data_IF_601094798784
#
_entry.id   IF_601094798784
#
_cell.length_a   1.000
_cell.length_b   1.000
_cell.length_c   1.000
_cell.angle_alpha   90.00
_cell.angle_beta   90.00
_cell.angle_gamma   90.00
#
_symmetry.space_group_name_H-M   'P 1'
#
loop_
_entity.id
_entity.type
_entity.pdbx_description
1 polymer ?
#
# COMPACT_ATOMS: atom_id res chain seq x y z
N UNK A 1 17.57 2.82 5.38
CA UNK A 1 17.42 2.81 4.20
C UNK A 1 16.27 3.21 3.55
N UNK A 2 16.13 4.29 2.70
CA UNK A 2 15.08 4.28 2.02
C UNK A 2 14.20 3.48 1.73
N UNK A 3 12.62 3.43 1.91
CA UNK A 3 11.87 2.03 1.00
C UNK A 3 11.60 2.47 -0.47
N UNK A 4 11.83 1.68 -1.15
CA UNK A 4 12.14 1.89 -2.22
C UNK A 4 11.66 0.58 -3.15
N UNK A 5 10.24 0.00 -2.81
CA UNK A 5 9.71 -1.04 -3.15
C UNK A 5 9.53 -1.26 -4.67
N UNK A 6 9.91 -0.32 -5.72
CA UNK A 6 9.69 -0.27 -7.02
C UNK A 6 11.09 -0.71 -7.45
N UNK A 7 12.51 0.13 -7.10
CA UNK A 7 13.78 -0.16 -7.43
C UNK A 7 13.86 -1.65 -7.05
N UNK A 8 13.01 -2.02 -6.11
CA UNK A 8 13.13 -3.25 -5.44
C UNK A 8 13.13 -4.45 -6.57
N UNK A 9 11.87 -4.18 -7.35
CA UNK A 9 11.52 -5.13 -8.06
C UNK A 9 11.79 -5.01 -9.61
N UNK A 10 12.35 -3.86 -9.78
CA UNK A 10 13.36 -3.72 -10.81
C UNK A 10 14.84 -4.47 -10.57
N UNK A 11 15.13 -4.33 -9.78
CA UNK A 11 16.68 -4.99 -9.32
C UNK A 11 16.47 -7.30 -9.28
N UNK A 12 15.13 -7.45 -8.62
CA UNK A 12 15.07 -8.76 -8.75
C UNK A 12 14.62 -9.07 -9.91
N UNK A 13 13.93 -8.21 -10.99
CA UNK A 13 13.71 -8.45 -12.27
C UNK A 13 14.83 -8.52 -13.03
N UNK A 14 15.61 -7.73 -13.29
CA UNK A 14 17.17 -8.00 -13.63
C UNK A 14 17.86 -9.12 -13.55
N UNK A 15 17.71 -9.49 -12.10
CA UNK A 15 18.21 -10.70 -11.35
C UNK A 15 18.11 -12.44 -11.82
N UNK A 16 16.94 -11.82 -12.73
CA UNK A 16 15.67 -12.87 -12.30
C UNK A 16 17.04 -13.83 -13.54
N UNK A 17 17.00 -15.18 -13.60
CA UNK A 17 17.56 -15.86 -14.49
C UNK A 17 16.77 -16.50 -15.71
N UNK A 18 15.36 -16.17 -15.36
CA UNK A 18 14.37 -16.16 -16.14
C UNK A 18 14.50 -14.64 -17.48
N UNK A 19 15.00 -13.76 -17.43
CA UNK A 19 15.25 -12.63 -18.08
C UNK A 19 16.21 -12.89 -18.72
N UNK A 20 15.92 -12.83 -20.32
CA UNK A 20 17.05 -13.06 -21.08
C UNK A 20 17.52 -11.61 -21.50
N UNK A 21 18.71 -11.42 -21.82
CA UNK A 21 19.62 -10.22 -22.26
C UNK A 21 19.17 -9.04 -22.90
N UNK A 22 17.83 -9.54 -23.98
CA UNK A 22 16.78 -8.13 -24.23
C UNK A 22 16.25 -7.67 -23.17
N UNK A 23 15.62 -8.71 -22.13
CA UNK A 23 15.48 -8.48 -21.38
C UNK A 23 15.90 -7.26 -20.21
N UNK A 24 16.80 -7.96 -19.93
CA UNK A 24 17.80 -7.52 -18.63
C UNK A 24 18.17 -5.91 -19.33
N UNK A 25 18.21 -5.73 -20.39
CA UNK A 25 18.76 -4.54 -21.37
C UNK A 25 17.71 -3.58 -21.41
N UNK A 26 16.09 -4.17 -21.54
CA UNK A 26 14.85 -3.18 -21.04
C UNK A 26 14.82 -2.88 -19.42
N UNK A 27 14.60 -3.77 -19.05
CA UNK A 27 15.06 -3.50 -17.06
C UNK A 27 15.81 -2.71 -16.95
N UNK A 28 16.85 -2.19 -17.06
CA UNK A 28 17.86 -1.49 -16.94
C UNK A 28 17.34 -0.17 -17.14
N UNK A 29 17.12 0.10 -18.48
CA UNK A 29 16.37 1.24 -19.10
C UNK A 29 15.13 1.45 -18.10
N UNK A 30 14.27 0.90 -17.58
CA UNK A 30 13.45 0.94 -16.95
C UNK A 30 14.23 1.52 -15.58
N UNK A 31 15.11 0.97 -15.34
CA UNK A 31 16.01 1.70 -13.67
C UNK A 31 16.06 3.19 -13.90
N UNK A 32 16.93 3.13 -15.22
CA UNK A 32 17.13 4.72 -15.11
C UNK A 32 16.53 5.64 -15.32
N UNK A 33 15.26 5.59 -16.01
CA UNK A 33 13.74 6.32 -15.84
C UNK A 33 13.29 6.37 -14.75
N UNK A 34 13.20 5.32 -13.91
CA UNK A 34 12.82 5.34 -12.53
C UNK A 34 13.61 6.13 -11.66
N UNK A 35 14.72 6.33 -11.97
CA UNK A 35 15.36 7.29 -11.19
C UNK A 35 15.39 9.04 -11.50
N UNK A 36 15.32 8.87 -13.10
CA UNK A 36 14.80 10.22 -13.35
C UNK A 36 13.28 10.74 -13.05
N UNK A 37 12.60 9.80 -12.95
CA UNK A 37 10.89 9.99 -12.10
C UNK A 37 11.34 10.51 -10.47
N UNK A 38 11.95 9.61 -9.82
CA UNK A 38 12.10 10.07 -8.67
C UNK A 38 12.96 11.18 -8.17
N UNK A 39 14.03 11.73 -9.19
CA UNK A 39 14.48 12.81 -8.49
C UNK A 39 13.57 13.91 -8.92
N UNK A 40 12.70 13.85 -10.16
CA UNK A 40 12.11 14.84 -10.39
C UNK A 40 10.82 14.55 -9.41
N UNK A 41 10.41 13.55 -8.80
CA UNK A 41 9.27 14.12 -7.73
C UNK A 41 10.11 14.46 -6.47
N UNK A 42 11.30 14.12 -5.86
CA UNK A 42 11.69 14.99 -5.26
C UNK A 42 11.72 16.49 -4.92
N UNK A 43 11.97 16.79 -6.67
CA UNK A 43 12.26 18.16 -6.80
C UNK A 43 10.76 18.58 -7.26
N UNK A 44 9.69 18.60 -7.30
CA UNK A 44 8.49 18.63 -7.80
C UNK A 44 8.43 20.24 -6.70
N UNK A 45 7.50 21.19 -7.06
CA UNK A 45 7.56 22.33 -6.45
C UNK A 45 5.88 22.51 -5.63
N UNK A 46 5.84 23.49 -5.25
CA UNK A 46 4.45 23.73 -4.49
C UNK A 46 4.33 22.71 -2.91
N UNK A 47 3.79 22.97 -2.46
CA UNK A 47 2.96 22.58 -1.47
C UNK A 47 1.24 22.12 -1.65
N UNK A 48 1.02 20.95 -0.61
CA UNK A 48 -0.29 20.28 -0.63
C UNK A 48 -0.93 19.60 -1.97
N UNK A 49 -1.83 20.29 -2.48
CA UNK A 49 -2.58 20.01 -3.47
C UNK A 49 -2.14 20.34 -5.14
N UNK A 50 -1.49 21.52 -4.87
CA UNK A 50 -0.27 21.50 -5.84
C UNK A 50 0.77 20.91 -6.54
N UNK A 51 1.29 20.55 -5.30
CA UNK A 51 2.43 19.35 -5.44
C UNK A 51 1.70 17.65 -5.41
N UNK A 52 0.82 17.40 -5.42
CA UNK A 52 0.22 16.02 -5.24
C UNK A 52 -0.19 16.10 -6.82
N UNK A 53 -0.71 17.48 -7.68
CA UNK A 53 -0.97 17.52 -8.81
C UNK A 53 0.09 17.15 -9.96
N UNK A 54 0.97 18.15 -9.51
CA UNK A 54 2.56 18.08 -10.52
C UNK A 54 3.38 16.56 -9.74
N UNK A 55 3.44 16.26 -9.03
CA UNK A 55 3.55 14.28 -8.64
C UNK A 55 2.87 13.40 -9.44
N UNK A 56 1.56 13.69 -9.32
CA UNK A 56 0.88 12.83 -10.04
C UNK A 56 1.14 12.75 -11.45
N UNK A 57 1.05 14.11 -12.34
CA UNK A 57 1.71 14.09 -13.50
C UNK A 57 3.16 13.35 -13.93
N UNK A 58 4.05 13.13 -12.95
CA UNK A 58 5.38 12.52 -13.08
C UNK A 58 5.14 10.95 -13.02
N UNK A 59 4.19 10.96 -12.46
CA UNK A 59 3.87 9.44 -12.22
C UNK A 59 3.12 8.54 -13.29
N UNK A 60 1.97 9.52 -14.03
CA UNK A 60 1.16 9.45 -15.34
C UNK A 60 2.41 9.10 -16.61
N UNK A 61 3.59 9.88 -16.54
CA UNK A 61 4.72 10.02 -17.55
C UNK A 61 6.06 8.78 -16.77
N UNK A 62 5.61 8.77 -16.02
CA UNK A 62 6.56 7.17 -15.67
C UNK A 62 5.70 6.13 -15.87
N UNK A 63 4.11 6.02 -15.95
CA UNK A 63 3.90 4.40 -15.70
C UNK A 63 2.86 4.54 -17.77
N UNK A 64 3.20 5.51 -18.11
CA UNK A 64 3.08 5.61 -19.76
C UNK A 64 4.06 4.85 -20.18
N UNK A 65 5.52 5.28 -20.11
CA UNK A 65 6.55 4.74 -20.12
C UNK A 65 6.90 3.21 -19.64
N UNK A 66 6.77 2.52 -18.52
CA UNK A 66 6.93 1.65 -18.17
C UNK A 66 5.92 0.57 -18.66
N UNK A 67 4.33 0.79 -19.00
CA UNK A 67 3.40 0.21 -18.78
C UNK A 67 3.15 0.02 -20.62
N UNK A 68 3.47 1.01 -21.22
CA UNK A 68 3.02 1.14 -22.92
C UNK A 68 4.22 1.17 -23.83
N UNK A 69 4.94 1.86 -23.26
CA UNK A 69 6.27 2.18 -24.12
C UNK A 69 7.13 1.00 -24.02
N UNK A 70 7.75 0.41 -22.93
CA UNK A 70 8.51 -0.48 -22.65
C UNK A 70 7.88 -2.06 -22.52
N UNK A 71 6.42 -2.26 -21.61
CA UNK A 71 6.42 -3.39 -21.37
C UNK A 71 5.26 -3.76 -22.36
N UNK A 72 4.33 -3.03 -23.16
CA UNK A 72 3.60 -3.51 -24.06
C UNK A 72 3.92 -3.15 -25.10
N UNK A 73 4.78 -2.57 -25.78
CA UNK A 73 5.39 -2.57 -26.98
C UNK A 73 6.43 -2.74 -26.98
N UNK A 74 7.70 -3.29 -26.14
CA UNK A 74 9.05 -3.70 -26.51
C UNK A 74 9.04 -4.41 -25.54
N UNK A 75 8.17 -5.05 -24.61
CA UNK A 75 8.76 -6.46 -23.45
C UNK A 75 8.45 -7.86 -24.41
N UNK A 76 9.56 -8.38 -23.61
CA UNK A 76 8.91 -9.79 -24.26
C UNK A 76 8.29 -10.25 -24.15
N UNK A 77 7.47 -11.51 -24.44
CA UNK A 77 6.75 -12.61 -23.89
C UNK A 77 6.54 -12.92 -22.57
N UNK A 78 7.99 -13.43 -22.01
CA UNK A 78 7.66 -13.51 -20.99
C UNK A 78 7.52 -12.33 -19.70
N UNK A 79 8.23 -10.83 -20.26
CA UNK A 79 8.14 -9.65 -19.30
C UNK A 79 6.24 -9.73 -19.07
N UNK A 80 6.18 -9.21 -20.29
CA UNK A 80 3.96 -9.40 -20.54
C UNK A 80 3.31 -10.35 -19.76
N UNK A 81 3.48 -11.16 -19.81
CA UNK A 81 3.06 -12.42 -19.12
C UNK A 81 3.35 -12.57 -17.63
N UNK A 82 4.51 -12.53 -17.09
CA UNK A 82 4.85 -12.11 -15.99
C UNK A 82 5.22 -11.17 -15.29
N UNK A 83 4.76 -9.92 -15.64
CA UNK A 83 4.35 -8.23 -15.07
C UNK A 83 3.87 -8.47 -13.39
N UNK A 84 2.51 -9.01 -13.52
CA UNK A 84 2.27 -9.40 -12.30
C UNK A 84 2.61 -9.70 -10.97
N UNK A 85 3.55 -11.22 -11.35
CA UNK A 85 3.86 -11.93 -10.95
C UNK A 85 5.23 -11.30 -10.18
N UNK A 86 6.35 -10.27 -11.19
CA UNK A 86 7.28 -9.24 -11.08
C UNK A 86 6.83 -8.73 -10.01
N UNK A 87 5.72 -7.96 -10.23
CA UNK A 87 4.91 -6.67 -9.70
C UNK A 87 5.70 -5.64 -10.39
N UNK A 88 5.67 -5.12 -11.62
CA UNK A 88 6.85 -4.43 -12.13
C UNK A 88 5.84 -3.53 -12.40
N UNK A 89 4.30 -3.44 -12.47
CA UNK A 89 3.27 -2.23 -12.63
C UNK A 89 2.84 -2.01 -11.18
N UNK A 90 2.70 -2.58 -10.18
CA UNK A 90 1.55 -2.82 -8.66
C UNK A 90 2.48 -1.89 -7.98
N UNK A 91 3.92 -1.84 -7.99
CA UNK A 91 5.25 -1.50 -7.04
C UNK A 91 5.51 0.16 -7.59
N UNK A 92 4.99 0.74 -8.51
CA UNK A 92 5.09 2.15 -8.69
C UNK A 92 3.72 2.90 -7.94
N UNK A 93 2.86 2.58 -7.33
CA UNK A 93 1.90 3.01 -6.96
C UNK A 93 2.33 2.64 -5.65
N UNK A 94 2.32 1.61 -5.17
CA UNK A 94 3.20 1.13 -3.58
C UNK A 94 4.39 2.25 -3.40
N UNK A 95 5.46 2.75 -4.07
CA UNK A 95 5.91 3.67 -4.10
C UNK A 95 5.53 5.36 -4.26
N UNK A 96 4.71 5.23 -4.86
CA UNK A 96 4.10 7.21 -4.91
C UNK A 96 3.23 7.10 -3.87
N UNK A 97 2.81 5.90 -3.30
CA UNK A 97 2.36 6.36 -1.87
C UNK A 97 3.17 6.64 -0.39
N UNK A 98 4.44 6.36 -0.54
CA UNK A 98 5.33 6.67 0.19
C UNK A 98 5.96 7.63 0.18
N UNK A 99 6.01 8.65 -1.04
CA UNK A 99 6.53 9.69 -1.57
C UNK A 99 4.91 10.65 -1.48
N UNK A 100 4.29 10.19 -0.74
CA UNK A 100 3.01 11.18 -0.76
C UNK A 100 2.83 11.51 0.93
N UNK A 101 3.10 10.67 1.72
CA UNK A 101 3.62 10.77 2.85
C UNK A 101 5.04 11.36 3.31
N UNK A 102 4.67 13.21 3.28
CA UNK A 102 5.97 13.95 3.87
C UNK A 102 5.33 15.23 4.07
N UNK A 103 5.96 15.72 5.11
CA UNK A 103 5.56 17.14 5.15
C UNK A 103 5.32 18.97 4.54
N UNK A 104 5.73 18.23 2.60
CA UNK A 104 5.54 19.10 1.95
C UNK A 104 4.38 18.82 0.94
N UNK A 105 3.32 17.50 1.63
CA UNK A 105 1.89 17.50 0.97
C UNK A 105 1.31 17.21 2.42
N UNK A 106 1.81 16.68 3.53
CA UNK A 106 1.00 16.27 4.51
C UNK A 106 1.23 17.40 5.31
N UNK A 107 0.22 17.83 6.70
CA UNK A 107 0.95 18.50 7.73
C UNK A 107 0.34 17.72 9.06
N UNK A 108 1.45 17.85 9.77
CA UNK A 108 1.17 17.27 11.55
C UNK A 108 1.74 15.89 11.90
N UNK A 109 2.43 15.30 10.87
CA UNK A 109 3.16 14.60 11.04
C UNK A 109 4.01 14.33 12.46
N UNK A 110 4.22 13.05 13.10
CA UNK A 110 4.55 12.96 14.16
C UNK A 110 6.38 13.44 14.00
N UNK A 111 6.99 13.49 14.85
CA UNK A 111 8.47 13.40 14.94
C UNK A 111 9.40 12.47 15.45
N UNK A 112 8.77 11.44 15.74
CA UNK A 112 9.21 9.71 15.74
C UNK A 112 9.28 8.89 14.42
N UNK A 113 9.75 8.27 14.32
CA UNK A 113 9.75 7.55 12.98
C UNK A 113 8.77 6.45 12.72
N UNK A 114 8.43 6.71 11.28
CA UNK A 114 7.12 5.83 11.27
C UNK A 114 7.04 4.69 10.20
N UNK A 115 6.65 3.08 10.46
CA UNK A 115 6.83 2.25 9.51
C UNK A 115 5.92 2.81 8.13
N UNK A 116 6.15 3.34 6.94
CA UNK A 116 5.59 3.44 5.28
C UNK A 116 6.03 2.42 4.52
N UNK A 117 4.94 2.37 3.87
CA UNK A 117 4.80 1.53 2.49
C UNK A 117 4.54 -0.40 2.56
N UNK A 118 4.93 -1.00 1.80
CA UNK A 118 4.85 -2.10 2.17
C UNK A 118 5.02 -2.85 3.18
N UNK A 119 4.21 -3.40 3.74
CA UNK A 119 4.76 -4.25 5.33
C UNK A 119 3.77 -4.92 5.80
N UNK A 120 3.97 -5.64 6.66
CA UNK A 120 3.03 -6.75 7.55
C UNK A 120 2.48 -6.27 8.31
N UNK A 121 0.88 -6.34 8.20
CA UNK A 121 0.30 -5.44 9.43
C UNK A 121 -0.20 -6.55 10.35
N UNK A 122 -0.23 -6.37 12.04
CA UNK A 122 -0.69 -6.93 12.65
C UNK A 122 -2.70 -7.17 12.68
N UNK A 123 -2.62 -8.68 12.62
CA UNK A 123 -4.04 -9.05 12.30
C UNK A 123 -4.95 -9.20 14.03
N UNK A 124 -3.61 -10.36 14.27
CA UNK A 124 -4.61 -11.27 15.86
C UNK A 124 -2.98 -11.45 16.85
N UNK A 125 -3.03 -11.63 17.90
CA UNK A 125 -2.42 -12.03 19.05
C UNK A 125 -3.34 -13.54 19.66
N UNK A 126 -2.57 -14.58 20.13
CA UNK A 126 -2.96 -15.37 20.46
C UNK A 126 -1.99 -16.30 21.23
N UNK A 127 -2.46 -16.65 22.65
CA UNK A 127 -1.47 -17.39 23.55
C UNK A 127 -1.71 -19.03 23.22
N UNK A 128 -1.06 -19.63 22.78
CA UNK A 128 -1.25 -21.40 22.04
C UNK A 128 -0.03 -22.31 23.18
N UNK A 129 -0.49 -22.39 24.40
CA UNK A 129 0.21 -23.35 25.24
C UNK A 129 -0.15 -24.73 25.01
N UNK A 130 1.40 -25.56 24.69
CA UNK A 130 0.83 -27.12 24.46
C UNK A 130 0.40 -27.98 25.29
N UNK A 131 0.47 -27.50 26.96
CA UNK A 131 0.11 -28.46 27.98
C UNK A 131 -0.06 -27.22 29.45
N UNK A 132 -0.72 -27.89 29.82
CA UNK A 132 -1.36 -26.83 31.26
C UNK A 132 0.04 -26.65 32.03
N UNK A 133 0.88 -27.52 31.81
CA UNK A 133 2.51 -27.10 32.64
C UNK A 133 3.06 -25.86 32.20
N UNK A 134 3.02 -25.58 31.33
CA UNK A 134 3.83 -24.29 30.56
C UNK A 134 2.72 -23.61 30.30
N UNK A 135 2.03 -23.32 31.19
CA UNK A 135 1.67 -21.88 31.77
C UNK A 135 2.23 -21.00 32.62
N UNK A 136 3.04 -21.69 33.64
CA UNK A 136 4.24 -20.86 34.11
C UNK A 136 5.51 -21.47 33.73
N UNK A 137 5.74 -21.07 32.32
CA UNK A 137 6.45 -21.11 31.33
C UNK A 137 6.37 -19.91 30.76
N UNK A 138 8.00 -19.52 29.74
CA UNK A 138 7.52 -18.54 28.65
C UNK A 138 5.86 -18.74 28.28
N UNK A 139 5.42 -17.55 27.89
CA UNK A 139 4.01 -17.77 26.97
C UNK A 139 4.51 -18.39 25.73
N UNK A 140 3.62 -19.00 24.90
CA UNK A 140 3.96 -19.11 23.63
C UNK A 140 2.81 -18.51 23.02
N UNK A 141 3.63 -17.20 22.19
CA UNK A 141 2.89 -16.21 20.93
C UNK A 141 2.83 -16.44 19.54
N UNK A 142 1.46 -16.82 19.54
CA UNK A 142 1.22 -16.84 17.81
C UNK A 142 0.37 -15.35 17.35
N UNK A 143 1.63 -14.44 16.78
CA UNK A 143 0.99 -13.78 15.58
C UNK A 143 0.27 -13.76 14.13
N UNK A 144 -0.82 -13.21 14.01
CA UNK A 144 -1.32 -13.69 12.93
C UNK A 144 -0.96 -11.91 12.44
N UNK A 145 0.02 -12.23 11.14
CA UNK A 145 0.08 -10.98 10.21
C UNK A 145 -0.25 -10.96 8.79
N UNK A 146 -0.60 -9.90 8.07
CA UNK A 146 -1.03 -10.21 6.79
C UNK A 146 0.03 -8.39 6.11
N UNK A 147 0.21 -9.14 5.14
CA UNK A 147 1.25 -8.60 3.89
C UNK A 147 0.09 -7.13 3.58
N UNK A 148 0.44 -6.10 3.44
CA UNK A 148 -0.42 -4.50 2.76
C UNK A 148 0.63 -4.19 2.40
N UNK A 149 -0.02 -4.06 0.49
CA UNK A 149 0.58 -3.15 -0.23
C UNK A 149 1.46 -1.49 0.37
N UNK A 150 0.61 -0.79 1.37
CA UNK A 150 1.13 0.05 1.97
C UNK A 150 0.08 0.39 3.48
N UNK A 151 1.24 0.84 4.07
CA UNK A 151 0.65 1.53 5.28
C UNK A 151 1.31 2.63 5.73
N UNK A 152 0.53 3.20 6.66
CA UNK A 152 1.03 4.19 7.57
C UNK A 152 0.95 3.51 9.20
N UNK A 153 1.95 3.60 9.91
CA UNK A 153 2.25 2.83 11.14
C UNK A 153 3.15 2.62 11.96
N UNK A 154 3.04 2.19 13.01
CA UNK A 154 4.27 1.96 14.07
C UNK A 154 4.76 0.24 14.43
N UNK A 155 6.53 -0.22 14.08
CA UNK A 155 6.69 -0.81 15.48
C UNK A 155 6.32 -0.69 16.76
N UNK A 156 5.68 -2.20 17.45
CA UNK A 156 5.07 -2.06 18.74
C UNK A 156 6.17 -3.04 19.59
N UNK A 157 6.94 -3.26 20.32
CA UNK A 157 7.54 -4.47 20.86
C UNK A 157 6.87 -4.59 22.15
N UNK A 158 6.72 -5.58 22.63
CA UNK A 158 5.98 -6.51 23.49
C UNK A 158 6.70 -7.70 24.37
N UNK A 159 6.30 -7.86 25.83
CA UNK A 159 6.70 -8.38 26.42
C UNK A 159 5.16 -9.01 27.61
N UNK A 160 5.76 -10.77 27.90
CA UNK A 160 4.62 -11.84 28.00
C UNK A 160 5.18 -12.25 28.94
N UNK A 161 5.05 -12.33 30.15
CA UNK A 161 5.82 -13.33 31.36
C UNK A 161 4.21 -13.85 32.42
N UNK A 162 4.32 -15.01 32.82
CA UNK A 162 3.31 -15.50 33.52
C UNK A 162 3.90 -14.71 35.51
N UNK A 163 5.54 -14.62 35.06
CA UNK A 163 6.10 -14.13 37.09
C UNK A 163 6.18 -12.49 36.06
N UNK A 164 5.69 -11.71 37.67
CA UNK A 164 5.83 -10.37 37.83
C UNK A 164 7.37 -10.06 37.70
N UNK A 165 8.35 -10.72 37.81
CA UNK A 165 9.74 -10.77 37.87
C UNK A 165 9.92 -10.28 36.63
N UNK A 166 9.47 -10.90 35.69
CA UNK A 166 9.81 -11.02 34.16
C UNK A 166 11.45 -11.46 34.02
N UNK A 167 11.19 -12.96 34.48
CA UNK A 167 12.72 -13.15 34.24
C UNK A 167 13.44 -14.34 32.84
N UNK A 168 13.94 -14.19 32.67
CA UNK A 168 14.32 -13.82 31.09
C UNK A 168 14.19 -15.42 30.43
N UNK A 169 14.08 -16.46 31.36
CA UNK A 169 14.09 -17.91 30.73
C UNK A 169 12.17 -17.95 30.98
N UNK A 170 11.47 -16.82 31.61
CA UNK A 170 9.66 -17.00 31.88
C UNK A 170 9.16 -15.85 30.90
N UNK A 171 9.88 -15.11 29.97
CA UNK A 171 9.48 -13.97 29.69
C UNK A 171 9.74 -14.36 27.61
N UNK A 172 8.53 -14.46 27.13
CA UNK A 172 8.08 -14.40 25.72
C UNK A 172 8.55 -12.70 25.64
N UNK A 173 9.29 -12.57 24.44
CA UNK A 173 9.44 -11.19 23.59
C UNK A 173 9.37 -11.21 22.11
N UNK A 174 8.64 -10.13 21.77
CA UNK A 174 8.94 -9.58 20.07
C UNK A 174 8.13 -8.79 19.79
N UNK A 175 7.90 -8.61 18.34
CA UNK A 175 7.15 -7.23 18.14
C UNK A 175 6.25 -7.22 16.89
N UNK A 176 5.46 -6.65 16.79
CA UNK A 176 4.42 -6.11 15.85
C UNK A 176 4.27 -5.12 14.96
N UNK A 177 3.82 -4.78 14.23
CA UNK A 177 3.37 -3.61 13.46
C UNK A 177 2.36 -3.08 13.35
N UNK A 178 2.02 -1.88 14.16
CA UNK A 178 0.36 -1.60 13.91
C UNK A 178 0.06 -0.80 13.03
N UNK A 179 -0.48 -1.05 12.18
CA UNK A 179 -0.75 -0.09 10.84
C UNK A 179 -1.89 0.68 11.78
N UNK A 180 -1.88 2.19 11.77
CA UNK A 180 -3.20 2.82 11.68
C UNK A 180 -3.53 3.10 10.18
N UNK A 181 -3.15 2.72 9.64
CA UNK A 181 -3.95 3.19 7.91
C UNK A 181 -3.11 2.64 7.22
N UNK A 182 -4.18 1.61 6.07
CA UNK A 182 -3.55 0.65 5.37
C UNK A 182 -4.23 0.60 3.86
N UNK A 183 -3.80 0.74 2.90
CA UNK A 183 -3.93 0.66 1.65
C UNK A 183 -3.62 -0.66 0.54
N UNK A 184 -4.46 -1.66 -0.20
CA UNK A 184 -4.15 -2.21 -1.22
C UNK A 184 -4.15 -1.39 -2.51
N UNK A 185 -3.63 -1.91 -3.15
CA UNK A 185 -2.70 -1.29 -4.75
C UNK A 185 -3.18 -2.08 -5.62
N UNK A 186 -4.16 -2.29 -6.63
CA UNK A 186 -4.19 -2.79 -7.17
C UNK A 186 -4.53 -2.03 -9.17
N UNK A 187 -3.64 -2.82 -10.15
CA UNK A 187 -4.20 -2.24 -11.06
C UNK A 187 -5.84 -2.66 -11.47
N UNK A 188 -6.30 -3.95 -11.22
CA UNK A 188 -7.72 -3.91 -11.13
C UNK A 188 -8.18 -4.34 -10.17
N UNK A 189 -9.32 -4.45 -9.72
CA UNK A 189 -10.08 -4.78 -8.79
C UNK A 189 -11.17 -5.69 -9.21
N UNK A 190 -11.54 -6.81 -8.98
CA UNK A 190 -12.43 -7.84 -9.03
C UNK A 190 -13.40 -7.86 -8.25
N UNK A 191 -14.44 -8.50 -8.12
CA UNK A 191 -15.43 -8.94 -7.06
C UNK A 191 -14.27 -9.80 -5.84
N UNK A 192 -13.90 -11.27 -6.18
CA UNK A 192 -12.89 -12.28 -5.14
C UNK A 192 -12.07 -10.93 -4.38
N UNK A 193 -11.38 -9.93 -5.36
CA UNK A 193 -10.30 -9.27 -4.52
C UNK A 193 -10.93 -8.20 -3.52
N UNK A 194 -12.28 -7.53 -3.92
CA UNK A 194 -12.84 -6.83 -2.67
C UNK A 194 -13.44 -7.39 -1.43
N UNK A 195 -14.17 -8.58 -1.77
CA UNK A 195 -14.12 -9.32 -0.82
C UNK A 195 -13.73 -10.05 0.05
N UNK A 196 -11.72 -10.70 -0.14
CA UNK A 196 -11.14 -10.70 0.11
C UNK A 196 -10.09 -9.10 1.15
N UNK A 197 -10.35 -7.97 0.56
CA UNK A 197 -9.93 -6.88 1.16
C UNK A 197 -11.39 -6.54 2.55
N UNK A 198 -12.42 -6.61 2.45
CA UNK A 198 -13.24 -6.55 3.02
C UNK A 198 -13.06 -7.27 4.21
N UNK A 199 -12.45 -8.63 4.26
CA UNK A 199 -12.48 -9.87 5.40
C UNK A 199 -11.03 -8.79 5.96
N UNK A 200 -9.97 -8.30 4.65
CA UNK A 200 -8.88 -8.16 5.61
C UNK A 200 -9.06 -6.98 6.78
N UNK A 201 -9.78 -5.94 6.11
CA UNK A 201 -10.06 -4.81 6.82
C UNK A 201 -10.78 -4.61 8.36
N UNK A 202 -11.87 -5.61 7.84
CA UNK A 202 -12.80 -6.31 9.55
C UNK A 202 -11.31 -6.68 10.27
N UNK A 203 -10.50 -7.46 9.90
CA UNK A 203 -9.28 -7.88 10.60
C UNK A 203 -8.49 -7.08 11.23
N UNK A 204 -8.21 -6.39 10.52
CA UNK A 204 -6.92 -5.10 11.00
C UNK A 204 -8.05 -4.37 12.16
N UNK A 205 -9.21 -4.02 11.92
CA UNK A 205 -10.43 -3.25 12.45
C UNK A 205 -10.38 -3.83 13.79
N UNK A 206 -10.13 -5.00 14.07
CA UNK A 206 -10.25 -5.92 15.44
C UNK A 206 -8.99 -5.41 16.55
N UNK A 207 -7.72 -5.35 15.48
CA UNK A 207 -6.77 -5.46 15.96
C UNK A 207 -6.51 -3.53 16.34
N UNK A 208 -6.87 -3.03 15.71
CA UNK A 208 -6.94 -1.07 15.93
C UNK A 208 -8.10 -0.40 15.40
N UNK A 209 -9.07 -0.41 16.25
CA UNK A 209 -10.76 0.32 16.11
C UNK A 209 -10.12 1.41 14.80
N UNK A 210 -9.36 2.54 15.48
CA UNK A 210 -9.78 3.33 14.48
C UNK A 210 -8.67 3.52 13.50
N UNK A 211 -8.38 2.39 13.34
CA UNK A 211 -7.23 2.11 11.68
C UNK A 211 -8.34 2.50 10.95
N UNK A 212 -7.69 2.86 9.50
CA UNK A 212 -8.54 3.41 8.69
C UNK A 212 -7.85 2.52 7.12
N UNK A 213 -8.83 2.02 6.28
CA UNK A 213 -8.71 1.07 5.30
C UNK A 213 -9.21 1.44 3.89
N UNK A 214 -8.01 1.63 2.66
CA UNK A 214 -8.28 2.16 1.45
C UNK A 214 -8.08 0.89 0.34
N UNK A 215 -8.74 1.17 -0.55
CA UNK A 215 -8.11 0.33 -1.86
C UNK A 215 -8.18 1.76 -2.49
N UNK A 216 -7.05 1.50 -4.00
CA UNK A 216 -6.71 1.94 -4.40
C UNK A 216 -6.89 1.32 -6.16
N UNK A 217 -7.49 1.48 -6.95
CA UNK A 217 -7.28 1.08 -7.93
C UNK A 217 -7.33 1.64 -9.28
N UNK A 218 -6.47 1.25 -10.54
CA UNK A 218 -6.47 1.87 -11.98
C UNK A 218 -7.66 1.74 -12.61
N UNK A 219 -8.13 0.27 -12.67
CA UNK A 219 -9.25 -0.34 -13.07
C UNK A 219 -10.37 -0.64 -12.46
N UNK A 220 -11.49 -1.02 -13.08
CA UNK A 220 -12.45 -1.60 -12.39
C UNK A 220 -12.84 -3.03 -13.06
N UNK A 221 -12.71 -4.40 -12.63
CA UNK A 221 -13.36 -5.24 -12.93
C UNK A 221 -14.62 -5.85 -12.42
N UNK A 222 -15.64 -4.99 -11.94
CA UNK A 222 -17.08 -5.59 -11.22
C UNK A 222 -17.82 -4.57 -11.23
N UNK A 223 -18.65 -4.48 -10.62
CA UNK A 223 -19.60 -2.81 -10.39
C UNK A 223 -19.31 -2.40 -9.67
N UNK A 224 -19.66 -0.92 -9.02
CA UNK A 224 -19.48 -0.48 -8.11
C UNK A 224 -20.23 -0.95 -6.82
N UNK A 225 -19.18 -1.41 -5.88
CA UNK A 225 -20.16 -1.45 -4.64
C UNK A 225 -20.16 -0.75 -3.54
N UNK A 226 -21.07 -0.75 -2.72
CA UNK A 226 -21.23 0.31 -1.33
C UNK A 226 -20.70 -0.07 -0.38
N UNK A 227 -19.40 0.67 -0.18
CA UNK A 227 -18.32 -0.01 0.75
C UNK A 227 -18.93 0.54 2.35
N UNK A 228 -19.88 1.35 2.40
CA UNK A 228 -20.14 1.18 3.64
C UNK A 228 -21.25 0.12 4.21
N UNK A 229 -21.43 -0.80 3.55
CA UNK A 229 -22.10 -2.23 3.91
C UNK A 229 -20.46 -3.04 4.58
N UNK A 230 -19.29 -2.77 4.67
CA UNK A 230 -18.01 -3.23 4.28
C UNK A 230 -17.31 -2.63 5.29
N UNK A 231 -16.36 -3.10 6.05
CA UNK A 231 -14.74 -2.79 6.79
C UNK A 231 -14.03 -2.12 6.25
N UNK A 232 -14.28 -1.91 4.64
CA UNK A 232 -13.41 -0.65 3.89
C UNK A 232 -13.88 0.61 4.08
N UNK A 233 -13.10 1.38 4.45
CA UNK A 233 -13.59 3.01 4.55
C UNK A 233 -13.80 3.88 3.11
N UNK A 234 -12.65 3.45 2.03
CA UNK A 234 -13.22 3.84 0.82
C UNK A 234 -12.36 2.91 -0.29
N UNK A 235 -13.12 3.45 -1.85
CA UNK A 235 -12.33 2.69 -2.48
C UNK A 235 -11.97 4.00 -3.80
N UNK A 236 -10.84 4.19 -4.12
CA UNK A 236 -10.26 4.82 -5.00
C UNK A 236 -10.19 4.77 -6.47
N UNK A 237 -11.19 4.69 -7.57
CA UNK A 237 -10.53 4.32 -9.46
C UNK A 237 -10.13 5.61 -9.65
N UNK A 238 -8.98 5.29 -9.28
CA UNK A 238 -7.89 6.26 -10.03
C UNK A 238 -7.63 6.69 -11.50
N UNK A 239 -8.06 5.80 -12.48
CA UNK A 239 -8.54 5.84 -13.98
C UNK A 239 -9.98 6.59 -14.28
N UNK A 240 -10.68 6.35 -13.27
CA UNK A 240 -12.70 6.29 -13.98
C UNK A 240 -12.93 5.14 -14.23
N UNK A 241 -11.99 4.30 -14.68
CA UNK A 241 -11.86 3.31 -16.06
C UNK A 241 -12.71 2.03 -15.88
N UNK A 242 -13.50 1.04 -16.29
CA UNK A 242 -13.33 -0.19 -16.41
C UNK A 242 -12.49 -0.71 -16.87
N UNK A 243 -11.63 -1.97 -16.91
CA UNK A 243 -10.57 -2.80 -17.07
C UNK A 243 -10.73 -3.09 -18.75
N UNK A 244 -9.89 -2.72 -20.03
CA UNK A 244 -10.46 -3.52 -20.86
C UNK A 244 -10.62 -5.14 -20.73
N UNK A 245 -11.71 -5.15 -21.61
CA UNK A 245 -11.74 -6.47 -22.12
C UNK A 245 -10.74 -7.73 -22.36
N UNK A 246 -11.03 -8.96 -22.05
CA UNK A 246 -9.80 -9.97 -22.30
C UNK A 246 -9.27 -9.86 -23.45
N UNK A 247 -9.84 -9.91 -24.95
CA UNK A 247 -9.29 -9.57 -26.02
C UNK A 247 -9.00 -8.09 -26.62
N UNK A 248 -8.83 -7.11 -25.70
CA UNK A 248 -8.15 -6.30 -26.11
C UNK A 248 -7.03 -5.92 -25.22
N UNK A 249 -6.57 -6.63 -24.04
CA UNK A 249 -5.80 -6.07 -23.13
C UNK A 249 -4.26 -6.48 -23.97
N UNK A 250 -4.32 -7.47 -24.40
CA UNK A 250 -2.78 -7.32 -25.36
C UNK A 250 -2.75 -6.46 -26.95
N UNK A 251 -3.40 -5.71 -27.16
CA UNK A 251 -3.71 -4.94 -28.24
C UNK A 251 -3.18 -3.46 -27.67
N UNK A 252 -1.73 -3.11 -28.75
CA UNK A 252 -0.84 -2.09 -28.11
C UNK A 252 -1.66 -0.88 -27.95
N UNK A 253 -2.74 -0.35 -29.37
CA UNK A 253 -3.37 0.19 -29.32
C UNK A 253 -4.43 0.74 -28.57
N UNK A 254 -4.80 -0.03 -28.03
CA UNK A 254 -6.17 -0.10 -27.05
C UNK A 254 -5.66 0.01 -25.61
N UNK A 255 -4.26 -0.42 -25.41
CA UNK A 255 -3.72 -0.30 -24.05
C UNK A 255 -2.80 1.21 -23.81
N UNK A 256 -2.89 1.74 -25.28
CA UNK A 256 -2.25 2.86 -25.16
C UNK A 256 -3.06 4.05 -25.28
N UNK A 257 -4.73 3.69 -25.67
CA UNK A 257 -5.80 4.36 -25.92
C UNK A 257 -6.35 5.36 -24.38
N UNK A 258 -6.14 3.47 -23.76
CA UNK A 258 -6.72 3.89 -22.39
C UNK A 258 -6.40 4.34 -21.69
N UNK A 259 -4.81 4.51 -21.48
CA UNK A 259 -4.15 5.26 -20.85
C UNK A 259 -4.38 6.96 -21.06
N UNK A 260 -3.98 7.07 -22.56
CA UNK A 260 -4.18 8.50 -23.01
C UNK A 260 -5.63 9.22 -22.38
N UNK A 261 -6.49 8.24 -23.01
CA UNK A 261 -8.25 9.01 -22.67
C UNK A 261 -8.53 8.92 -20.93
N UNK A 262 -7.66 7.62 -20.11
CA UNK A 262 -8.04 7.89 -18.36
C UNK A 262 -6.56 7.63 -17.84
N UNK A 263 -5.60 8.63 -17.95
CA UNK A 263 -4.65 9.24 -16.81
C UNK A 263 -5.01 8.87 -15.29
N UNK A 264 -3.92 8.67 -14.77
CA UNK A 264 -4.55 8.26 -13.35
C UNK A 264 -4.89 10.12 -12.86
N UNK A 265 -5.83 10.02 -12.29
CA UNK A 265 -6.85 11.82 -11.60
C UNK A 265 -6.17 12.02 -10.78
N UNK A 266 -5.41 13.04 -10.77
CA UNK A 266 -4.27 13.61 -9.47
C UNK A 266 -6.02 14.63 -8.75
N UNK A 267 -6.95 14.45 -8.65
CA UNK A 267 -7.92 14.72 -7.79
C UNK A 267 -8.36 13.59 -7.27
N UNK A 268 -8.28 12.67 -7.42
CA UNK A 268 -8.51 10.97 -6.80
C UNK A 268 -7.53 11.03 -6.00
N UNK A 269 -6.13 11.40 -6.47
CA UNK A 269 -4.82 11.03 -5.60
C UNK A 269 -5.14 12.11 -4.55
N UNK A 270 -5.51 13.25 -4.66
CA UNK A 270 -5.78 13.96 -3.65
C UNK A 270 -6.95 14.06 -2.57
N UNK A 271 -8.15 13.34 -3.04
CA UNK A 271 -9.02 13.33 -2.23
C UNK A 271 -8.70 11.68 -1.07
N UNK A 272 -7.72 10.75 -1.34
CA UNK A 272 -6.99 9.91 -0.90
C UNK A 272 -5.64 10.65 0.10
N UNK A 273 -4.95 11.70 -0.37
CA UNK A 273 -4.25 12.90 0.65
C UNK A 273 -5.37 13.30 1.72
N UNK A 274 -6.73 13.93 1.45
CA UNK A 274 -7.64 14.45 2.33
C UNK A 274 -7.81 13.69 3.33
N UNK A 275 -8.46 12.14 2.98
CA UNK A 275 -8.07 11.34 3.83
C UNK A 275 -7.27 11.04 4.94
N UNK A 276 -6.13 11.32 4.59
CA UNK A 276 -5.13 10.81 5.36
C UNK A 276 -4.70 11.85 6.52
N UNK A 277 -4.68 13.20 5.72
CA UNK A 277 -4.69 14.59 6.50
C UNK A 277 -5.89 14.72 7.42
N UNK A 278 -6.89 14.12 7.31
CA UNK A 278 -8.11 13.91 8.42
C UNK A 278 -7.70 12.97 9.46
N UNK A 279 -7.20 12.08 9.09
CA UNK A 279 -7.26 10.99 9.88
C UNK A 279 -6.09 11.29 10.58
N UNK A 280 -4.65 12.01 10.24
CA UNK A 280 -3.60 12.99 11.07
C UNK A 280 -4.07 13.87 12.40
N UNK A 281 -5.36 14.63 11.53
CA UNK A 281 -6.11 15.46 12.18
C UNK A 281 -6.99 15.07 13.36
N UNK A 282 -7.19 14.08 13.23
CA UNK A 282 -8.04 13.21 14.34
C UNK A 282 -8.13 13.28 15.43
N UNK A 283 -8.65 13.56 16.87
CA UNK A 283 -8.99 12.95 17.80
C UNK A 283 -9.16 11.74 17.81
N UNK A 284 -8.60 10.69 17.83
CA UNK A 284 -9.32 9.01 17.67
C UNK A 284 -10.06 8.58 18.94
N UNK A 285 -9.58 8.91 19.55
CA UNK A 285 -10.15 8.69 21.08
C UNK A 285 -10.10 9.94 22.19
N UNK A 286 -10.81 10.62 22.61
CA UNK A 286 -10.84 11.82 23.39
C UNK A 286 -11.99 11.49 24.46
N UNK A 287 -12.34 10.52 25.83
CA UNK A 287 -13.38 10.63 26.61
C UNK A 287 -13.82 11.92 27.18
N UNK A 288 -12.51 12.66 27.69
CA UNK A 288 -12.91 14.15 28.44
C UNK A 288 -13.45 15.54 27.01
N UNK A 289 -13.23 15.26 25.84
CA UNK A 289 -13.84 16.13 25.36
C UNK A 289 -15.42 15.44 24.73
N UNK A 290 -15.91 14.12 24.86
CA UNK A 290 -16.81 13.66 24.38
C UNK A 290 -18.12 14.49 25.51
N UNK A 291 -17.74 14.45 26.94
CA UNK A 291 -18.47 15.12 27.84
C UNK A 291 -18.75 16.65 27.66
N UNK A 292 -17.62 17.54 26.76
CA UNK A 292 -18.02 18.48 26.37
C UNK A 292 -18.73 18.96 25.17
N UNK A 293 -18.35 18.18 24.44
CA UNK A 293 -19.37 17.94 22.98
C UNK A 293 -20.47 17.44 23.17
N UNK A 294 -21.16 16.64 24.24
CA UNK A 294 -22.25 15.96 24.63
C UNK A 294 -22.40 14.88 23.54
N UNK A 295 -21.62 14.21 22.83
CA UNK A 295 -21.48 13.46 21.53
C UNK A 295 -19.79 12.46 21.99
N UNK A 296 -19.99 11.01 21.54
CA UNK A 296 -19.22 9.68 21.97
C UNK A 296 -18.48 10.36 20.40
N UNK A 297 -18.67 10.96 19.54
CA UNK A 297 -18.14 11.01 18.46
C UNK A 297 -18.24 12.31 17.76
#
# INVERSE_FOLDING_TARGET
MPNTPHLDKLEAAIRNPKCEREDVRLLEEARERYRTWKAAITAAAGKGKPRVIAMTRLLNEYKDFLEVELIAARGSAFIKRQKGQLKLDNSVLEEFLIDLVQPTVLTGLPDFPLTIGPNTAFMSLSFAPPALRALNEAPVVALKVKDQDFIIGKEIHYRFSPDPAFAEDKTASGSLTLAVLAAEVKVNLDKTMFQEASGTAARLKQGCPYSQYYILNEYLDMEPEDCRLTAIDNVFLLRHAKRLPFEKRSVLAEVRRQHENNPIDAEVIWKFVEKIQAFINAAWYDPAAALQRGSFV
#
